data_IF_273415504779
#
_entry.id   IF_273415504779
#
_cell.length_a   1.000
_cell.length_b   1.000
_cell.length_c   1.000
_cell.angle_alpha   90.00
_cell.angle_beta   90.00
_cell.angle_gamma   90.00
#
_symmetry.space_group_name_H-M   'P 1'
#
loop_
_entity.id
_entity.type
_entity.pdbx_description
1 polymer ?
#
# COMPACT_ATOMS: atom_id res chain seq x y z
N UNK A 1 -20.80 1.68 -14.41
CA UNK A 1 -19.44 1.62 -13.74
C UNK A 1 -18.38 2.31 -14.44
N UNK A 2 -17.88 3.88 -13.98
CA UNK A 2 -17.09 4.18 -14.48
C UNK A 2 -15.65 3.69 -13.83
N UNK A 3 -14.73 3.96 -14.78
CA UNK A 3 -13.00 3.27 -14.55
C UNK A 3 -12.56 3.90 -12.73
N UNK A 4 -11.83 3.61 -12.43
CA UNK A 4 -11.02 3.88 -11.33
C UNK A 4 -10.41 5.33 -11.99
N UNK A 5 -10.16 5.05 -13.13
CA UNK A 5 -9.34 6.36 -14.22
C UNK A 5 -9.84 7.67 -14.22
N UNK A 6 -11.29 7.68 -13.79
CA UNK A 6 -12.05 8.66 -14.42
C UNK A 6 -12.37 9.43 -13.01
N UNK A 7 -12.05 9.06 -11.95
CA UNK A 7 -12.46 9.55 -10.63
C UNK A 7 -11.46 11.12 -10.25
N UNK A 8 -10.18 10.92 -10.84
CA UNK A 8 -9.55 12.47 -10.79
C UNK A 8 -9.82 13.39 -11.76
N UNK A 9 -10.85 13.10 -12.52
CA UNK A 9 -11.55 14.29 -12.99
C UNK A 9 -12.66 15.40 -12.64
N UNK A 10 -12.99 15.03 -11.23
CA UNK A 10 -13.70 15.85 -10.50
C UNK A 10 -13.50 16.31 -9.52
N UNK A 11 -11.40 16.36 -8.83
CA UNK A 11 -11.26 16.73 -8.25
C UNK A 11 -9.71 17.88 -8.96
N UNK A 12 -9.39 18.61 -8.74
CA UNK A 12 -7.77 18.99 -9.26
C UNK A 12 -6.89 18.65 -8.06
N UNK A 13 -6.45 17.18 -8.53
CA UNK A 13 -5.78 16.70 -7.94
C UNK A 13 -4.31 17.66 -7.61
N UNK A 14 -3.47 17.97 -6.59
CA UNK A 14 -2.16 18.42 -6.27
C UNK A 14 -1.72 18.38 -7.39
N UNK A 15 -1.56 18.67 -8.74
CA UNK A 15 -0.52 18.48 -9.90
C UNK A 15 1.15 18.33 -9.47
N UNK A 16 1.33 18.91 -8.37
CA UNK A 16 2.81 19.05 -7.95
C UNK A 16 3.65 17.49 -7.70
N UNK A 17 4.66 17.42 -8.05
CA UNK A 17 5.38 16.09 -7.81
C UNK A 17 5.52 16.03 -6.24
N UNK A 18 5.18 14.99 -5.45
CA UNK A 18 5.05 14.77 -4.40
C UNK A 18 6.56 13.44 -4.53
N UNK A 19 7.43 14.18 -4.19
CA UNK A 19 8.52 13.23 -3.84
C UNK A 19 8.60 12.62 -2.25
N UNK A 20 8.82 11.45 -2.85
CA UNK A 20 8.80 10.54 -1.00
C UNK A 20 9.91 11.24 -0.25
N UNK A 21 9.90 10.96 0.99
CA UNK A 21 10.54 11.55 2.56
C UNK A 21 11.54 10.52 2.43
N UNK A 22 12.87 10.97 2.19
CA UNK A 22 14.34 10.51 2.18
C UNK A 22 14.42 9.59 3.68
N UNK A 23 14.19 8.70 4.07
CA UNK A 23 13.76 8.39 5.43
C UNK A 23 15.14 7.69 6.23
N UNK A 24 16.23 8.17 5.28
CA UNK A 24 17.66 7.84 5.84
C UNK A 24 18.46 9.30 6.19
N UNK A 25 17.68 10.10 5.73
CA UNK A 25 18.27 11.87 6.33
C UNK A 25 17.22 12.66 7.30
N UNK A 26 15.99 12.02 7.89
CA UNK A 26 15.59 13.05 8.80
C UNK A 26 15.92 12.12 10.20
N UNK A 27 15.87 13.30 10.84
CA UNK A 27 15.90 13.50 12.30
C UNK A 27 14.82 13.27 12.97
N UNK A 28 13.76 14.22 12.48
CA UNK A 28 12.17 14.18 13.47
C UNK A 28 11.02 14.33 12.44
N UNK A 29 9.94 13.83 12.81
CA UNK A 29 8.88 14.23 12.00
C UNK A 29 8.32 15.52 11.69
N UNK A 30 8.58 15.23 9.73
CA UNK A 30 7.89 16.74 9.49
C UNK A 30 6.24 17.36 9.96
N UNK A 31 6.26 18.54 10.02
CA UNK A 31 4.75 18.93 9.61
C UNK A 31 3.84 18.60 9.02
N UNK A 32 4.60 18.01 7.67
CA UNK A 32 3.52 18.26 6.73
C UNK A 32 3.29 16.12 7.30
N UNK A 33 3.90 15.70 7.97
CA UNK A 33 3.63 14.33 8.84
C UNK A 33 2.91 13.91 10.11
N UNK A 34 2.58 15.20 10.80
CA UNK A 34 2.28 15.33 11.85
C UNK A 34 0.12 15.40 11.49
N UNK A 35 -0.02 14.48 11.63
CA UNK A 35 -1.63 14.21 11.64
C UNK A 35 -2.27 15.01 12.64
N UNK A 36 -3.66 15.59 13.01
CA UNK A 36 -4.11 15.92 14.31
C UNK A 36 -4.40 14.66 15.04
N UNK A 37 -4.85 14.23 16.15
CA UNK A 37 -5.63 13.29 16.80
C UNK A 37 -6.58 13.41 15.75
N UNK A 38 -6.64 12.35 14.89
CA UNK A 38 -8.15 11.84 14.33
C UNK A 38 -8.92 10.76 15.33
N UNK A 39 -7.94 10.23 16.23
CA UNK A 39 -8.83 9.42 17.35
C UNK A 39 -8.40 10.36 19.04
N UNK A 40 -9.62 10.01 19.31
CA UNK A 40 -9.50 10.00 20.82
C UNK A 40 -9.36 9.01 21.34
N UNK A 41 -8.17 8.91 21.70
CA UNK A 41 -7.40 7.92 22.70
C UNK A 41 -8.05 7.77 23.85
N UNK A 42 -8.46 8.52 24.02
CA UNK A 42 -9.18 8.15 25.96
C UNK A 42 -10.30 7.40 25.53
N UNK A 43 -11.27 6.66 24.13
CA UNK A 43 -12.04 5.90 23.86
C UNK A 43 -11.45 4.53 23.87
N UNK A 44 -10.13 4.51 24.02
CA UNK A 44 -9.17 3.18 24.21
C UNK A 44 -8.92 3.20 25.45
N UNK A 45 -9.83 2.91 26.48
CA UNK A 45 -10.14 2.55 27.79
C UNK A 45 -9.03 1.10 28.49
N UNK A 46 -7.72 1.33 28.64
CA UNK A 46 -6.57 0.48 28.38
C UNK A 46 -7.97 -0.57 29.82
N UNK A 47 -8.49 -0.13 30.43
CA UNK A 47 -9.24 -1.47 31.88
C UNK A 47 -10.18 -2.33 30.99
N UNK A 48 -10.95 -2.07 29.47
CA UNK A 48 -11.80 -2.36 28.73
C UNK A 48 -11.71 -3.84 27.91
N UNK A 49 -10.31 -4.19 28.12
CA UNK A 49 -9.69 -5.40 27.82
C UNK A 49 -10.62 -6.56 28.76
N UNK A 50 -10.93 -6.30 29.48
CA UNK A 50 -12.64 -7.35 30.39
C UNK A 50 -14.12 -7.14 29.84
N UNK A 51 -14.09 -6.99 28.94
CA UNK A 51 -15.44 -7.02 28.14
C UNK A 51 -15.09 -7.91 26.60
N UNK A 52 -14.79 -9.36 27.32
CA UNK A 52 -14.68 -10.66 26.14
C UNK A 52 -15.42 -10.41 24.74
N UNK A 53 -15.44 -9.33 23.85
CA UNK A 53 -15.70 -10.30 22.70
C UNK A 53 -14.46 -9.28 21.67
N UNK A 54 -13.55 -10.51 21.53
CA UNK A 54 -12.92 -10.28 20.52
C UNK A 54 -12.82 -9.72 19.50
N UNK A 55 -12.91 -8.67 18.81
CA UNK A 55 -13.73 -8.74 17.43
C UNK A 55 -12.54 -8.57 16.56
N UNK A 56 -12.78 -10.11 15.84
CA UNK A 56 -11.35 -10.37 14.93
C UNK A 56 -12.63 -10.43 13.48
N UNK A 57 -11.48 -9.98 12.86
CA UNK A 57 -11.76 -9.73 11.20
C UNK A 57 -11.70 -10.70 10.54
N UNK A 58 -13.14 -11.39 9.57
CA UNK A 58 -13.41 -12.06 9.40
C UNK A 58 -12.15 -13.29 8.72
N UNK A 59 -12.13 -14.34 8.79
CA UNK A 59 -11.49 -15.41 7.73
C UNK A 59 -12.19 -16.49 7.31
N UNK A 60 -11.71 -16.30 5.99
CA UNK A 60 -12.79 -16.95 5.11
C UNK A 60 -11.46 -18.20 3.96
N UNK A 61 -12.08 -19.46 4.58
CA UNK A 61 -11.33 -20.70 3.28
C UNK A 61 -12.35 -20.49 2.31
N UNK A 62 -11.55 -20.26 1.14
CA UNK A 62 -11.47 -20.72 0.03
C UNK A 62 -11.87 -22.00 -0.36
N UNK A 63 -11.97 -22.56 -0.02
CA UNK A 63 -12.23 -24.17 -0.06
C UNK A 63 -13.72 -24.51 0.69
N UNK A 64 -14.02 -24.17 1.21
CA UNK A 64 -15.64 -24.30 1.81
C UNK A 64 -16.01 -23.74 0.98
N UNK A 65 -17.12 -25.10 1.00
CA UNK A 65 -18.66 -24.89 -0.02
C UNK A 65 -19.87 -23.76 0.34
N UNK A 66 -19.26 -23.16 1.04
CA UNK A 66 -19.94 -22.00 1.89
C UNK A 66 -19.40 -20.84 1.24
N UNK A 67 -18.45 -20.54 0.77
CA UNK A 67 -17.23 -19.45 0.33
C UNK A 67 -18.16 -18.26 0.17
N UNK A 68 -19.02 -18.32 -0.82
CA UNK A 68 -19.95 -17.34 -1.46
C UNK A 68 -20.64 -16.64 -0.69
N UNK A 69 -21.37 -17.37 0.15
CA UNK A 69 -22.17 -16.75 1.57
C UNK A 69 -21.53 -16.29 2.79
N UNK A 70 -20.19 -16.73 3.05
CA UNK A 70 -19.68 -16.06 3.95
C UNK A 70 -18.87 -15.12 3.30
N UNK A 71 -18.24 -14.45 1.89
CA UNK A 71 -17.46 -13.61 1.50
C UNK A 71 -18.49 -12.52 1.70
N UNK A 72 -19.60 -12.94 0.91
CA UNK A 72 -21.05 -12.25 1.34
C UNK A 72 -21.58 -10.95 2.30
N UNK A 73 -21.75 -11.94 3.15
CA UNK A 73 -22.07 -11.62 4.93
C UNK A 73 -20.26 -10.54 5.21
N UNK A 74 -19.43 -11.20 4.87
CA UNK A 74 -18.32 -10.77 5.30
C UNK A 74 -17.94 -8.72 4.27
N UNK A 75 -18.78 -8.94 3.18
CA UNK A 75 -18.87 -8.05 2.89
C UNK A 75 -19.52 -7.12 3.65
N UNK A 76 -20.78 -7.40 3.81
CA UNK A 76 -22.37 -6.52 4.33
C UNK A 76 -22.07 -6.31 5.81
N UNK A 77 -21.32 -6.91 6.82
CA UNK A 77 -20.99 -6.75 7.99
C UNK A 77 -19.47 -6.02 8.29
N UNK A 78 -18.56 -5.94 7.46
CA UNK A 78 -17.30 -5.98 8.12
C UNK A 78 -17.13 -5.18 6.80
N UNK A 79 -17.09 -5.24 5.45
CA UNK A 79 -16.49 -4.80 4.35
C UNK A 79 -14.88 -5.15 4.17
N UNK A 80 -14.45 -5.88 4.56
CA UNK A 80 -13.12 -6.77 5.01
C UNK A 80 -12.95 -7.76 5.30
N UNK A 81 -11.83 -9.12 4.78
CA UNK A 81 -11.80 -10.47 4.94
C UNK A 81 -10.47 -10.72 4.88
N UNK A 82 -9.45 -11.78 5.71
CA UNK A 82 -8.46 -12.63 5.60
C UNK A 82 -9.16 -13.46 4.47
N UNK A 83 -8.18 -13.96 3.63
CA UNK A 83 -8.20 -15.22 3.20
C UNK A 83 -7.22 -16.57 3.14
N UNK A 84 -7.71 -17.93 3.33
CA UNK A 84 -7.17 -19.12 3.31
C UNK A 84 -7.02 -20.03 2.02
N UNK A 85 -6.50 -21.02 2.50
CA UNK A 85 -6.36 -22.15 1.23
C UNK A 85 -6.89 -21.42 -0.13
N UNK A 86 -6.18 -20.13 -0.65
CA UNK A 86 -6.48 -19.24 -1.73
C UNK A 86 -5.81 -19.85 -3.01
N UNK A 87 -4.57 -20.88 -2.88
CA UNK A 87 -3.76 -21.87 -4.12
C UNK A 87 -3.20 -20.78 -4.27
N UNK A 88 -2.77 -19.78 -3.93
CA UNK A 88 -1.05 -18.90 -4.39
C UNK A 88 -0.02 -19.71 -3.56
N UNK A 89 0.96 -20.33 -4.20
CA UNK A 89 1.76 -20.64 -3.49
C UNK A 89 3.01 -20.36 -2.40
N UNK A 90 3.38 -20.61 -1.37
CA UNK A 90 3.64 -20.19 -0.36
C UNK A 90 5.39 -19.52 -1.00
N UNK A 91 5.82 -20.33 -1.70
CA UNK A 91 7.23 -19.66 -2.40
C UNK A 91 7.21 -18.67 -3.46
N UNK A 92 5.85 -18.36 -4.27
CA UNK A 92 5.57 -17.28 -4.71
C UNK A 92 5.46 -15.84 -3.47
N UNK A 93 4.91 -16.00 -2.81
CA UNK A 93 4.82 -15.11 -1.41
C UNK A 93 6.56 -14.70 -0.89
N UNK A 94 6.91 -15.91 -0.71
CA UNK A 94 8.30 -15.65 -0.30
C UNK A 94 9.09 -14.88 -0.73
N UNK A 95 9.00 -15.36 -2.35
CA UNK A 95 9.60 -14.09 -3.63
C UNK A 95 9.45 -13.22 -3.61
N UNK A 96 7.49 -12.40 -3.58
CA UNK A 96 7.43 -11.25 -3.83
C UNK A 96 7.66 -10.02 -2.22
N UNK A 97 7.60 -11.11 -0.89
CA UNK A 97 8.45 -10.24 -0.13
C UNK A 97 9.84 -9.95 0.02
N UNK A 98 10.76 -10.94 -0.71
CA UNK A 98 11.93 -11.15 -0.75
C UNK A 98 12.60 -9.93 -1.96
N UNK A 99 12.07 -9.37 -2.74
CA UNK A 99 11.95 -8.76 -3.83
C UNK A 99 11.37 -7.52 -3.17
N UNK A 100 10.47 -7.38 -2.76
CA UNK A 100 9.82 -5.86 -1.83
C UNK A 100 10.77 -5.70 -1.14
N UNK A 101 11.61 -6.00 -0.08
CA UNK A 101 12.72 -5.98 0.90
C UNK A 101 13.28 -5.52 0.22
N UNK A 102 14.19 -6.08 -0.83
CA UNK A 102 15.33 -5.84 -1.99
C UNK A 102 14.81 -4.50 -2.64
N UNK A 103 13.97 -4.11 -2.91
CA UNK A 103 13.50 -2.69 -3.67
C UNK A 103 13.36 -1.61 -2.85
N UNK A 104 13.12 -1.43 -1.65
CA UNK A 104 13.26 -0.86 -0.62
C UNK A 104 14.48 -0.60 0.13
N UNK A 105 15.22 -1.59 0.29
CA UNK A 105 16.59 -1.45 1.23
C UNK A 105 17.20 -0.92 -0.22
N UNK A 106 16.83 -0.37 -1.38
CA UNK A 106 17.87 0.08 -2.19
C UNK A 106 18.08 1.96 -1.71
N UNK A 107 19.04 2.67 -1.84
CA UNK A 107 19.10 3.74 -1.54
C UNK A 107 18.29 4.81 -1.98
N UNK A 108 18.27 5.52 -1.30
CA UNK A 108 17.10 6.71 -2.06
C UNK A 108 17.03 6.71 -3.26
N UNK A 109 18.55 7.60 -3.22
CA UNK A 109 19.08 7.91 -4.51
C UNK A 109 18.46 6.77 -5.70
N UNK A 110 18.66 5.49 -6.00
CA UNK A 110 18.44 4.66 -6.94
C UNK A 110 16.93 4.40 -6.40
N UNK A 111 16.43 4.41 -5.84
CA UNK A 111 14.53 4.40 -5.70
C UNK A 111 13.82 5.96 -6.62
N UNK A 112 14.91 7.25 -7.02
CA UNK A 112 14.43 8.02 -7.56
C UNK A 112 14.76 8.17 -8.87
N UNK A 113 15.60 7.33 -9.42
CA UNK A 113 15.43 6.91 -10.88
C UNK A 113 14.40 6.58 -11.28
N UNK A 114 13.05 5.83 -10.55
CA UNK A 114 11.36 5.56 -11.27
C UNK A 114 10.62 6.44 -10.22
N UNK A 115 10.96 7.53 -9.57
CA UNK A 115 9.96 8.17 -9.23
C UNK A 115 8.72 8.57 -9.99
N UNK A 116 8.04 8.15 -9.48
CA UNK A 116 6.80 8.70 -10.68
C UNK A 116 6.12 10.17 -11.56
N UNK A 117 6.81 10.14 -12.79
CA UNK A 117 6.67 11.21 -13.11
C UNK A 117 4.94 12.17 -13.37
N UNK A 118 4.99 13.12 -13.02
CA UNK A 118 3.29 14.20 -13.16
C UNK A 118 1.98 13.33 -14.40
N UNK A 119 1.22 12.67 -13.67
CA UNK A 119 0.32 12.37 -14.81
C UNK A 119 0.69 10.60 -15.01
N UNK A 120 1.64 10.00 -14.97
CA UNK A 120 2.45 8.69 -14.33
C UNK A 120 1.37 7.57 -13.37
N UNK A 121 0.89 7.00 -13.37
CA UNK A 121 0.46 6.05 -12.48
C UNK A 121 1.68 4.94 -11.42
N UNK A 122 2.89 4.91 -12.62
CA UNK A 122 3.53 3.84 -12.01
C UNK A 122 4.83 4.11 -11.39
N UNK A 123 5.62 3.64 -10.39
CA UNK A 123 6.96 3.89 -9.78
C UNK A 123 7.01 4.22 -8.48
N UNK A 124 8.18 4.63 -8.01
CA UNK A 124 8.99 5.30 -7.07
C UNK A 124 7.60 6.84 -6.49
N UNK A 125 6.69 6.66 -5.48
CA UNK A 125 5.73 7.42 -4.83
C UNK A 125 5.26 7.34 -4.14
N UNK A 126 4.55 8.53 -3.38
CA UNK A 126 3.56 8.00 -2.09
C UNK A 126 2.04 7.64 -3.26
N UNK A 127 1.69 6.98 -2.57
CA UNK A 127 -0.23 6.07 -3.15
C UNK A 127 -0.71 7.49 -3.15
N UNK A 128 -1.43 7.11 -4.81
CA UNK A 128 -2.11 8.28 -5.39
C UNK A 128 -3.32 8.77 -4.26
N UNK A 129 -3.87 7.92 -3.69
CA UNK A 129 -4.61 8.38 -2.59
C UNK A 129 -4.47 9.33 -1.47
N UNK A 130 -2.91 9.26 -1.37
CA UNK A 130 -2.27 10.88 -0.33
C UNK A 130 -2.48 12.15 -1.27
N UNK A 131 -3.06 12.06 -2.36
CA UNK A 131 -3.10 13.11 -2.78
C UNK A 131 -4.31 13.91 -2.60
N UNK A 132 -5.61 13.12 -1.44
CA UNK A 132 -6.96 13.37 -1.29
C UNK A 132 -6.68 13.90 0.36
N UNK A 133 -5.26 13.75 0.78
CA UNK A 133 -5.23 14.25 2.24
C UNK A 133 -4.19 15.39 2.06
N UNK A 134 -4.72 16.89 2.97
CA UNK A 134 -3.66 17.55 3.70
C UNK A 134 -2.41 17.54 4.00
N UNK A 135 -2.25 15.82 5.04
CA UNK A 135 -0.91 15.96 5.40
C UNK A 135 -0.59 14.12 4.77
N UNK A 136 0.99 14.18 4.40
CA UNK A 136 1.57 13.22 4.30
C UNK A 136 1.48 11.80 5.01
N UNK A 137 1.20 10.57 4.45
CA UNK A 137 1.24 9.55 5.28
C UNK A 137 3.11 9.13 5.41
N UNK A 138 2.87 8.58 6.74
CA UNK A 138 4.49 7.97 7.03
C UNK A 138 4.76 6.69 6.20
N UNK A 139 4.96 6.73 4.81
CA UNK A 139 5.61 5.46 4.19
C UNK A 139 6.10 6.28 2.77
N UNK A 140 6.95 4.59 2.37
CA UNK A 140 7.22 5.25 1.07
C UNK A 140 6.45 4.25 -0.14
N UNK A 141 6.20 4.02 -1.51
CA UNK A 141 5.26 3.19 -1.87
C UNK A 141 5.98 3.56 -3.26
N UNK A 142 5.88 1.88 -3.83
CA UNK A 142 5.94 1.69 -5.93
C UNK A 142 5.03 1.17 -6.41
N UNK A 143 4.58 1.57 -7.54
CA UNK A 143 3.61 1.15 -7.90
C UNK A 143 3.82 0.21 -9.47
N UNK A 144 3.37 -0.89 -9.85
CA UNK A 144 3.62 -1.57 -10.76
C UNK A 144 1.98 -1.58 -11.67
N UNK A 145 1.98 -1.42 -12.46
CA UNK A 145 1.18 -1.49 -13.65
C UNK A 145 1.24 -1.89 -15.01
N UNK A 146 0.71 -1.95 -15.72
CA UNK A 146 0.72 -2.52 -17.25
C UNK A 146 2.53 -2.74 -17.49
N UNK A 147 2.95 -2.49 -18.44
CA UNK A 147 4.53 -2.84 -18.74
C UNK A 147 5.90 -2.33 -17.68
N UNK A 148 5.52 -1.75 -16.59
CA UNK A 148 6.50 -0.92 -16.19
C UNK A 148 7.11 -2.27 -15.57
N UNK A 149 6.51 -3.11 -15.54
CA UNK A 149 8.26 -4.07 -14.54
C UNK A 149 8.77 -4.51 -15.38
N UNK A 150 9.11 -4.35 -16.52
CA UNK A 150 9.83 -4.56 -17.46
C UNK A 150 10.62 -3.78 -17.80
N UNK A 151 10.12 -2.02 -17.25
CA UNK A 151 11.12 -0.82 -17.40
C UNK A 151 12.08 -0.48 -15.86
N UNK A 152 10.99 -0.56 -15.04
CA UNK A 152 11.78 -0.34 -13.47
C UNK A 152 13.03 -1.12 -13.51
N UNK A 153 12.66 -2.11 -13.42
CA UNK A 153 13.87 -2.97 -12.86
C UNK A 153 15.31 -2.57 -13.79
N UNK A 154 15.31 -2.26 -14.71
CA UNK A 154 16.47 -2.47 -15.53
C UNK A 154 16.88 -1.06 -15.29
N UNK A 155 16.44 -0.04 -15.02
CA UNK A 155 16.83 1.65 -14.18
C UNK A 155 17.12 1.01 -12.35
N UNK A 156 16.90 0.19 -12.07
CA UNK A 156 16.82 0.29 -10.60
C UNK A 156 18.25 -0.52 -10.21
N UNK A 157 18.09 -2.11 -11.06
CA UNK A 157 19.27 -2.90 -11.34
C UNK A 157 19.84 -3.43 -13.06
N UNK A 158 20.25 -2.55 -13.66
CA UNK A 158 20.78 -2.17 -14.76
C UNK A 158 22.08 -3.97 -14.97
N UNK A 159 22.49 -3.89 -13.55
CA UNK A 159 23.34 -5.39 -13.93
C UNK A 159 22.52 -6.86 -13.48
N UNK A 160 21.49 -6.45 -12.93
CA UNK A 160 20.73 -7.80 -12.33
C UNK A 160 19.35 -7.98 -12.47
N UNK A 161 18.79 -6.96 -13.40
CA UNK A 161 17.00 -6.61 -13.07
C UNK A 161 16.49 -8.02 -13.35
N UNK A 162 17.14 -9.49 -14.71
CA UNK A 162 16.57 -10.56 -14.69
C UNK A 162 16.03 -11.40 -13.62
N UNK A 163 16.62 -10.98 -12.02
CA UNK A 163 16.40 -11.21 -11.16
C UNK A 163 15.01 -11.08 -10.10
N UNK A 164 14.27 -10.16 -10.86
CA UNK A 164 13.33 -9.78 -10.55
C UNK A 164 12.08 -10.01 -10.90
N UNK A 165 12.35 -11.18 -11.73
CA UNK A 165 11.01 -12.10 -12.50
C UNK A 165 11.33 -13.78 -11.79
#
# INVERSE_FOLDING_TARGET
MSLLSNADKDHPMQKHLIVPIDFSSIQRVPESHIWAQCFDDSKINPDNEKSGASISIPIIDLEDPKVLGLIFNACETWGMFQVINHGVSKELLDQVEFQTKKLFNLPFEKKMKVLRAPGEDTGYGYPRLALFFSKKMWNEGFTIMGNSYHHHPKKLWPNSFESFW
#
